data_IF_254128449747
#
_entry.id   IF_254128449747
#
_cell.length_a   1.000
_cell.length_b   1.000
_cell.length_c   1.000
_cell.angle_alpha   90.00
_cell.angle_beta   90.00
_cell.angle_gamma   90.00
#
_symmetry.space_group_name_H-M   'P 1'
#
loop_
_entity.id
_entity.type
_entity.pdbx_description
1 polymer ?
#
# COMPACT_ATOMS: atom_id res chain seq x y z
N UNK A 1 -46.25 11.51 -4.03
CA UNK A 1 -45.59 10.19 -4.27
C UNK A 1 -43.85 10.75 -5.09
N UNK A 2 -42.96 10.95 -4.32
CA UNK A 2 -41.49 11.70 -4.42
C UNK A 2 -40.62 11.10 -5.66
N UNK A 3 -41.42 11.34 -7.14
CA UNK A 3 -39.80 10.65 -7.96
C UNK A 3 -38.77 10.87 -7.70
N UNK A 4 -38.23 12.29 -7.05
CA UNK A 4 -37.16 13.00 -6.98
C UNK A 4 -36.30 12.26 -5.66
N UNK A 5 -37.01 11.52 -5.07
CA UNK A 5 -36.15 10.15 -3.89
C UNK A 5 -36.06 9.29 -4.14
N UNK A 6 -37.00 8.27 -5.26
CA UNK A 6 -36.53 7.00 -6.05
C UNK A 6 -35.29 6.81 -6.48
N UNK A 7 -35.54 8.19 -7.86
CA UNK A 7 -34.00 8.67 -8.48
C UNK A 7 -33.01 8.75 -7.62
N UNK A 8 -32.85 9.54 -6.67
CA UNK A 8 -31.47 9.62 -6.07
C UNK A 8 -31.09 8.26 -4.92
N UNK A 9 -31.81 7.24 -5.11
CA UNK A 9 -31.95 6.28 -4.16
C UNK A 9 -31.36 4.96 -5.06
N UNK A 10 -31.79 5.59 -6.70
CA UNK A 10 -31.03 4.50 -7.33
C UNK A 10 -30.01 4.69 -7.67
N UNK A 11 -30.11 6.04 -7.46
CA UNK A 11 -28.43 6.48 -8.40
C UNK A 11 -27.41 6.35 -7.11
N UNK A 12 -27.81 6.52 -5.91
CA UNK A 12 -26.56 5.73 -4.79
C UNK A 12 -26.70 4.42 -5.00
N UNK A 13 -27.43 3.81 -4.97
CA UNK A 13 -27.59 2.20 -5.44
C UNK A 13 -26.63 1.81 -6.04
N UNK A 14 -26.80 2.28 -7.40
CA UNK A 14 -25.75 1.88 -8.57
C UNK A 14 -24.41 2.49 -8.03
N UNK A 15 -24.35 3.61 -7.59
CA UNK A 15 -22.64 4.21 -7.43
C UNK A 15 -22.06 3.11 -6.09
N UNK A 16 -22.82 2.75 -5.52
CA UNK A 16 -22.62 1.65 -4.36
C UNK A 16 -21.69 0.45 -4.50
N UNK A 17 -22.90 -0.09 -5.87
CA UNK A 17 -22.44 -1.45 -6.18
C UNK A 17 -21.29 -1.38 -7.70
N UNK A 18 -21.22 -0.04 -8.06
CA UNK A 18 -20.22 0.09 -8.78
C UNK A 18 -19.11 0.02 -8.42
N UNK A 19 -18.88 0.88 -7.02
CA UNK A 19 -17.69 1.04 -6.14
C UNK A 19 -17.48 -0.42 -5.54
N UNK A 20 -18.44 -1.04 -5.16
CA UNK A 20 -18.43 -2.74 -4.84
C UNK A 20 -17.55 -3.42 -5.78
N UNK A 21 -17.68 -3.46 -7.21
CA UNK A 21 -17.17 -3.91 -7.99
C UNK A 21 -15.83 -3.58 -8.75
N UNK A 22 -15.27 -3.12 -8.22
CA UNK A 22 -13.81 -2.08 -8.81
C UNK A 22 -12.69 -3.23 -7.85
N UNK A 23 -11.85 -3.90 -8.22
CA UNK A 23 -10.86 -4.53 -7.49
C UNK A 23 -9.85 -3.53 -6.30
N UNK A 24 -10.23 -4.02 -5.10
CA UNK A 24 -10.29 -2.90 -4.26
C UNK A 24 -7.99 -3.31 -3.81
N UNK A 25 -7.13 -2.87 -3.53
CA UNK A 25 -6.16 -2.80 -2.98
C UNK A 25 -5.86 -2.74 -1.67
N UNK A 26 -4.73 -3.59 -0.97
CA UNK A 26 -4.87 -3.69 0.48
C UNK A 26 -2.90 -3.71 0.43
N UNK A 27 -3.03 -2.63 1.64
CA UNK A 27 -1.25 -2.75 2.10
C UNK A 27 -1.43 -2.38 3.84
N UNK A 28 -0.76 -3.27 4.03
CA UNK A 28 -0.57 -3.56 5.69
C UNK A 28 0.94 -3.36 6.05
N UNK A 29 1.40 -2.32 7.27
CA UNK A 29 2.52 -2.07 7.90
C UNK A 29 2.64 -2.72 9.30
N UNK A 30 3.45 -4.06 8.80
CA UNK A 30 3.48 -4.23 10.51
C UNK A 30 4.51 -3.94 11.07
N UNK A 31 4.51 -2.86 12.13
CA UNK A 31 5.55 -2.49 13.03
C UNK A 31 5.78 -3.50 14.41
N UNK A 32 6.59 -3.44 14.56
CA UNK A 32 7.28 -4.82 15.68
C UNK A 32 8.29 -4.04 16.95
N UNK A 33 7.85 -4.04 18.36
CA UNK A 33 8.60 -3.35 19.70
C UNK A 33 9.10 -4.69 19.65
N UNK A 34 9.79 -4.78 21.39
CA UNK A 34 9.98 -5.39 22.00
C UNK A 34 9.03 -5.91 23.10
N UNK A 35 8.03 -5.31 22.69
CA UNK A 35 6.75 -5.60 23.78
C UNK A 35 5.41 -6.77 22.91
N UNK A 36 5.23 -6.05 21.87
CA UNK A 36 4.14 -5.70 21.03
C UNK A 36 4.68 -6.26 19.45
N UNK A 37 3.17 -6.24 18.64
CA UNK A 37 3.50 -6.38 17.71
C UNK A 37 2.45 -5.27 17.13
N UNK A 38 2.33 -4.70 16.01
CA UNK A 38 1.16 -3.61 15.66
C UNK A 38 0.55 -3.74 13.60
N UNK A 39 -0.46 -3.67 13.19
CA UNK A 39 -0.65 -4.18 12.37
C UNK A 39 -1.29 -2.63 11.45
N UNK A 40 -0.92 -1.92 10.60
CA UNK A 40 -1.39 -0.91 10.38
C UNK A 40 -2.23 -0.97 8.90
N UNK A 41 -3.32 -0.84 8.67
CA UNK A 41 -4.12 -1.37 7.70
C UNK A 41 -4.40 0.02 6.47
N UNK A 42 -3.85 0.12 5.35
CA UNK A 42 -4.55 0.95 4.30
C UNK A 42 -5.69 0.12 3.49
N UNK A 43 -6.63 0.55 3.96
CA UNK A 43 -8.12 -0.05 2.86
C UNK A 43 -9.31 1.01 2.08
N UNK A 44 -10.08 0.39 1.20
CA UNK A 44 -10.39 0.39 0.05
C UNK A 44 -10.76 1.53 -0.62
N UNK A 45 -11.32 2.51 0.54
CA UNK A 45 -11.53 4.24 0.31
C UNK A 45 -10.69 4.83 -0.29
N UNK A 46 -9.26 4.49 0.05
CA UNK A 46 -7.63 5.38 0.07
C UNK A 46 -7.45 5.06 -1.05
N UNK A 47 -7.54 3.78 -1.56
CA UNK A 47 -6.76 3.16 -3.02
C UNK A 47 -7.15 4.36 -4.45
N UNK A 48 -7.94 4.32 -4.23
CA UNK A 48 -8.68 5.40 -5.34
C UNK A 48 -8.01 6.61 -5.27
N UNK A 49 -7.82 7.01 -4.15
CA UNK A 49 -6.94 7.97 -3.62
C UNK A 49 -5.38 7.70 -3.60
N UNK A 50 -4.65 6.59 -3.44
CA UNK A 50 -3.42 6.10 -3.66
C UNK A 50 -3.06 5.88 -4.90
N UNK A 51 -4.03 6.76 -5.86
CA UNK A 51 -3.61 6.88 -7.22
C UNK A 51 -4.38 8.22 -7.55
N UNK A 52 -3.89 9.31 -7.01
CA UNK A 52 -4.54 10.41 -7.74
C UNK A 52 -3.83 11.18 -8.52
N UNK A 53 -2.69 10.84 -8.67
CA UNK A 53 -1.65 11.45 -9.61
C UNK A 53 -0.72 10.28 -10.43
N UNK A 54 -0.25 9.40 -10.59
CA UNK A 54 -0.01 8.51 -11.78
C UNK A 54 -0.58 8.25 -12.51
N UNK A 55 -0.75 9.08 -13.80
CA UNK A 55 -1.16 8.25 -15.22
C UNK A 55 -0.56 7.20 -15.33
N UNK A 56 0.53 6.94 -14.73
CA UNK A 56 1.19 5.93 -14.95
C UNK A 56 1.15 4.19 -14.49
N UNK A 57 0.70 3.12 -15.15
CA UNK A 57 0.48 1.79 -14.29
C UNK A 57 1.76 1.31 -13.37
N UNK A 58 1.83 0.47 -12.06
CA UNK A 58 3.02 0.51 -11.61
C UNK A 58 3.71 1.50 -10.64
N UNK A 59 2.57 3.00 -11.02
CA UNK A 59 3.02 4.07 -9.97
C UNK A 59 2.25 4.31 -8.66
N UNK A 60 2.22 3.80 -7.14
CA UNK A 60 1.57 4.00 -6.26
C UNK A 60 1.98 4.95 -5.24
N UNK A 61 1.15 5.58 -5.25
CA UNK A 61 1.20 6.77 -4.12
C UNK A 61 0.30 6.45 -2.92
N UNK A 62 0.76 5.87 -1.48
CA UNK A 62 0.03 5.76 -0.11
C UNK A 62 -0.09 7.18 0.79
N UNK A 63 -1.20 7.61 0.35
CA UNK A 63 -1.30 8.59 1.77
C UNK A 63 -0.87 8.03 3.21
N UNK A 64 -0.08 8.69 3.76
CA UNK A 64 0.52 8.33 5.27
C UNK A 64 -0.67 8.14 6.17
N UNK A 65 -1.50 9.36 5.45
CA UNK A 65 -2.96 9.57 6.73
C UNK A 65 -3.63 8.21 6.48
N UNK A 66 -4.06 7.69 5.90
CA UNK A 66 -4.75 6.65 5.25
C UNK A 66 -4.54 5.13 6.09
N UNK A 67 -3.28 5.21 6.74
CA UNK A 67 -3.17 4.34 7.75
C UNK A 67 -3.82 4.33 9.08
N UNK A 68 -4.77 3.10 9.35
CA UNK A 68 -5.41 2.93 10.28
C UNK A 68 -4.82 1.88 11.41
N UNK A 69 -4.42 2.02 12.64
CA UNK A 69 -3.93 1.04 13.45
C UNK A 69 -4.86 0.99 14.82
N UNK A 70 -4.70 -0.25 15.34
CA UNK A 70 -5.56 -1.23 16.44
C UNK A 70 -5.71 -0.07 17.60
N UNK A 71 -4.13 0.97 18.17
CA UNK A 71 -3.94 1.77 18.87
C UNK A 71 -3.93 3.26 18.67
N UNK A 72 -4.85 4.33 18.64
CA UNK A 72 -4.49 5.13 18.01
C UNK A 72 -3.52 6.29 18.26
N UNK A 73 -2.88 5.98 19.50
CA UNK A 73 -1.45 6.48 19.95
C UNK A 73 -0.26 5.61 18.82
N UNK A 74 0.07 4.18 18.44
CA UNK A 74 0.47 3.92 17.65
C UNK A 74 0.46 4.52 16.35
N UNK A 75 -0.78 4.74 15.55
CA UNK A 75 -1.53 5.62 14.38
C UNK A 75 -0.43 6.81 14.37
N UNK A 76 -0.95 7.44 15.17
CA UNK A 76 -0.17 9.10 15.38
C UNK A 76 1.28 8.84 15.89
N UNK A 77 1.98 7.67 16.16
CA UNK A 77 3.29 6.94 15.96
C UNK A 77 4.14 7.24 14.51
N UNK A 78 3.16 6.06 14.01
CA UNK A 78 3.30 5.95 12.72
C UNK A 78 3.47 7.23 11.62
N UNK A 79 2.63 7.92 11.90
CA UNK A 79 2.13 9.47 11.09
C UNK A 79 3.60 10.24 11.46
N UNK A 80 3.84 10.23 12.28
CA UNK A 80 4.85 11.21 12.87
C UNK A 80 6.61 10.89 12.75
N UNK A 81 6.39 9.12 12.47
CA UNK A 81 7.44 8.44 11.83
C UNK A 81 7.87 8.56 10.33
N UNK A 82 7.29 8.82 9.77
CA UNK A 82 6.94 8.92 8.20
C UNK A 82 6.72 10.61 7.90
N UNK A 83 6.75 11.50 9.34
CA UNK A 83 6.88 13.01 9.12
C UNK A 83 5.77 13.57 8.28
N UNK A 84 4.25 12.73 8.40
CA UNK A 84 3.06 13.28 7.45
C UNK A 84 3.05 14.14 7.28
N UNK A 85 2.98 15.30 7.68
CA UNK A 85 2.65 16.82 6.95
C UNK A 85 3.43 17.34 6.38
N UNK A 86 5.02 16.29 6.18
CA UNK A 86 5.68 17.13 5.11
C UNK A 86 6.33 16.01 4.00
N UNK A 87 5.64 14.64 4.49
CA UNK A 87 6.01 13.86 3.30
C UNK A 87 4.51 13.11 3.33
N UNK A 88 3.20 13.40 2.84
CA UNK A 88 2.07 12.95 2.84
C UNK A 88 2.08 11.49 2.00
N UNK A 89 2.85 11.08 1.34
CA UNK A 89 3.08 9.49 0.53
C UNK A 89 4.13 9.32 0.40
N UNK A 90 3.78 7.89 0.55
CA UNK A 90 5.14 6.69 0.47
C UNK A 90 4.72 6.27 -1.16
N UNK A 91 5.88 6.50 -1.95
CA UNK A 91 5.58 5.99 -3.47
C UNK A 91 6.40 4.58 -3.72
N UNK A 92 5.48 3.94 -4.00
CA UNK A 92 6.08 2.26 -5.00
C UNK A 92 6.34 2.71 -6.59
N UNK A 93 7.00 2.37 -7.06
CA UNK A 93 6.50 2.14 -7.98
C UNK A 93 7.75 0.92 -8.45
N UNK A 94 6.35 0.22 -8.90
CA UNK A 94 6.79 -1.35 -9.66
C UNK A 94 7.75 -0.90 -10.94
N UNK A 95 8.54 -1.45 -11.56
CA UNK A 95 9.52 -0.67 -12.65
C UNK A 95 9.37 -2.01 -13.91
N UNK A 96 9.28 -3.70 -13.22
CA UNK A 96 9.51 -4.32 -13.88
C UNK A 96 8.56 -5.63 -13.47
N UNK A 97 7.80 -6.37 -14.05
CA UNK A 97 6.80 -7.66 -13.78
C UNK A 97 7.75 -9.24 -14.71
N UNK A 98 8.04 -9.94 -14.47
CA UNK A 98 8.83 -10.90 -14.88
C UNK A 98 7.79 -12.22 -14.53
N UNK A 99 6.77 -12.79 -15.24
CA UNK A 99 6.27 -13.73 -15.12
C UNK A 99 7.04 -15.17 -15.18
N UNK A 100 6.73 -16.00 -14.13
CA UNK A 100 7.16 -17.71 -14.45
C UNK A 100 5.90 -18.23 -14.14
N UNK A 101 6.34 -19.60 -14.47
CA UNK A 101 4.98 -20.53 -14.71
C UNK A 101 4.35 -20.54 -12.89
N UNK A 102 4.70 -20.54 -11.90
CA UNK A 102 4.02 -19.97 -10.34
C UNK A 102 4.09 -19.05 -9.57
N UNK A 103 4.57 -17.74 -10.10
CA UNK A 103 5.51 -16.79 -9.41
C UNK A 103 5.72 -15.44 -10.36
N UNK A 104 5.59 -13.91 -9.84
CA UNK A 104 6.11 -13.27 -10.55
C UNK A 104 7.09 -12.41 -9.31
N UNK A 105 8.28 -12.06 -9.85
CA UNK A 105 9.28 -11.66 -10.07
C UNK A 105 8.74 -9.69 -9.92
N UNK A 106 9.15 -9.15 -8.95
CA UNK A 106 8.83 -7.95 -9.33
C UNK A 106 10.21 -6.88 -9.04
N UNK A 107 10.49 -6.02 -10.30
CA UNK A 107 11.49 -4.92 -9.39
C UNK A 107 10.67 -3.65 -9.40
N UNK A 108 10.75 -3.55 -7.80
CA UNK A 108 10.29 -2.42 -7.11
C UNK A 108 11.31 -1.40 -7.01
N UNK A 109 10.65 0.00 -6.49
CA UNK A 109 11.32 0.66 -5.80
C UNK A 109 10.09 1.56 -4.42
N UNK A 110 10.60 1.78 -3.85
CA UNK A 110 9.71 2.41 -2.23
C UNK A 110 10.69 3.91 -1.90
N UNK A 111 9.89 4.89 -2.09
CA UNK A 111 10.09 5.95 -1.74
C UNK A 111 9.72 6.50 -0.43
N UNK A 112 10.14 6.53 0.30
CA UNK A 112 9.70 7.42 1.95
C UNK A 112 10.65 8.33 2.43
N UNK A 113 9.95 9.40 2.62
CA UNK A 113 10.42 10.87 2.46
C UNK A 113 11.31 11.25 1.73
N UNK A 114 12.33 11.64 1.51
CA UNK A 114 13.40 11.86 0.20
C UNK A 114 14.43 10.31 -0.30
N UNK A 115 14.17 9.65 0.61
CA UNK A 115 15.39 8.17 0.36
C UNK A 115 14.30 7.49 -0.37
N UNK A 116 15.09 6.49 -1.12
CA UNK A 116 14.02 5.69 -2.38
C UNK A 116 15.25 4.48 -2.56
N UNK A 117 14.74 3.18 -2.21
CA UNK A 117 15.29 1.88 -2.07
C UNK A 117 14.82 1.16 -3.58
N UNK A 118 15.32 0.23 -4.49
CA UNK A 118 14.76 -0.51 -5.13
C UNK A 118 14.55 -2.15 -4.51
N UNK A 119 13.87 -2.74 -4.82
CA UNK A 119 13.85 -4.40 -4.35
C UNK A 119 13.60 -4.96 -5.72
N UNK A 120 13.76 -6.36 -5.20
CA UNK A 120 13.35 -7.48 -6.03
C UNK A 120 12.63 -8.19 -5.11
N UNK A 121 11.61 -8.61 -5.13
CA UNK A 121 10.45 -9.46 -4.54
C UNK A 121 10.04 -10.68 -5.16
N UNK A 122 9.65 -11.59 -5.05
CA UNK A 122 8.60 -12.73 -5.14
C UNK A 122 7.22 -12.18 -4.53
N UNK A 123 6.33 -12.40 -5.81
CA UNK A 123 4.95 -12.02 -5.56
C UNK A 123 4.52 -13.06 -5.83
N UNK A 124 3.08 -13.84 -5.22
CA UNK A 124 2.46 -14.55 -5.61
C UNK A 124 0.81 -13.98 -6.07
N UNK A 125 0.32 -14.71 -7.19
CA UNK A 125 -0.83 -14.50 -7.80
C UNK A 125 -2.26 -15.18 -6.90
N UNK A 126 -2.73 -14.09 -6.56
CA UNK A 126 -4.18 -14.84 -6.42
C UNK A 126 -5.23 -13.91 -6.66
N UNK A 127 -6.37 -14.63 -6.81
CA UNK A 127 -7.92 -14.77 -7.15
C UNK A 127 -8.77 -14.20 -6.29
N UNK A 128 -9.89 -13.63 -6.20
CA UNK A 128 -10.91 -12.60 -5.76
C UNK A 128 -12.25 -12.70 -6.33
N UNK A 129 -13.36 -12.92 -6.21
CA UNK A 129 -14.27 -12.52 -6.89
C UNK A 129 -13.82 -11.77 -8.53
N UNK A 130 -13.32 -13.30 -9.11
CA UNK A 130 -12.96 -13.10 -10.47
C UNK A 130 -12.30 -11.66 -10.78
N UNK A 131 -11.63 -11.20 -9.55
CA UNK A 131 -10.30 -10.08 -10.12
C UNK A 131 -9.15 -10.79 -9.45
N UNK A 132 -7.85 -10.98 -10.05
CA UNK A 132 -6.58 -11.31 -9.67
C UNK A 132 -5.75 -9.94 -9.19
N UNK A 133 -5.01 -10.80 -8.50
CA UNK A 133 -4.30 -9.80 -7.72
C UNK A 133 -2.63 -10.15 -7.61
N UNK A 134 -1.46 -9.43 -7.20
CA UNK A 134 -0.45 -9.55 -6.92
C UNK A 134 -0.11 -9.65 -5.28
N UNK A 135 0.22 -10.30 -4.65
CA UNK A 135 0.54 -10.51 -3.39
C UNK A 135 2.39 -10.48 -2.95
N UNK A 136 2.36 -9.73 -1.84
CA UNK A 136 3.67 -9.81 -2.02
C UNK A 136 3.87 -9.43 -0.45
N UNK A 137 5.17 -9.35 -0.09
CA UNK A 137 5.79 -9.21 1.49
C UNK A 137 7.29 -8.70 1.27
N UNK A 138 7.21 -7.53 1.84
CA UNK A 138 9.16 -6.96 1.64
C UNK A 138 9.05 -6.21 3.23
N UNK A 139 10.47 -6.70 3.55
CA UNK A 139 10.83 -6.17 5.23
C UNK A 139 11.82 -5.19 4.79
N UNK A 140 11.72 -4.17 4.92
CA UNK A 140 12.53 -3.00 5.33
C UNK A 140 13.21 -2.26 6.97
N UNK A 141 14.52 -1.87 6.41
CA UNK A 141 15.00 -1.34 7.43
C UNK A 141 15.06 0.25 7.80
N UNK A 142 14.09 0.60 8.94
CA UNK A 142 13.92 2.38 8.95
C UNK A 142 15.36 3.11 8.87
N UNK A 143 16.46 2.41 8.79
CA UNK A 143 18.08 3.20 8.77
C UNK A 143 18.20 3.46 7.12
N UNK A 144 17.60 2.23 6.95
CA UNK A 144 18.50 2.96 5.11
C UNK A 144 16.94 3.88 4.15
N UNK A 145 16.37 4.34 5.46
CA UNK A 145 15.06 5.85 4.78
C UNK A 145 15.82 7.01 5.80
N UNK A 146 16.65 6.70 6.36
CA UNK A 146 17.17 7.61 7.23
C UNK A 146 16.08 8.21 8.57
N UNK A 147 15.68 7.05 8.87
CA UNK A 147 14.33 7.32 10.04
C UNK A 147 15.10 6.57 11.23
N UNK A 148 14.78 7.37 12.29
CA UNK A 148 15.66 6.35 13.48
C UNK A 148 14.20 5.95 14.51
N UNK A 149 14.19 4.58 14.59
CA UNK A 149 13.51 3.97 15.46
C UNK A 149 12.95 4.67 16.91
N UNK A 150 11.96 5.04 16.51
CA UNK A 150 11.54 5.63 18.14
C UNK A 150 11.53 4.89 19.31
N UNK A 151 11.70 5.18 20.41
CA UNK A 151 11.63 5.24 21.33
C UNK A 151 10.52 5.64 22.54
N UNK A 152 9.76 4.89 23.19
CA UNK A 152 8.58 5.65 24.28
C UNK A 152 8.99 5.08 25.44
N UNK A 153 8.34 5.37 26.55
CA UNK A 153 8.95 5.43 28.26
C UNK A 153 9.94 5.53 28.20
N UNK A 154 10.72 6.52 28.51
CA UNK A 154 12.25 7.03 28.96
C UNK A 154 12.57 5.45 28.07
N UNK A 155 12.49 4.58 26.94
CA UNK A 155 13.31 3.53 26.34
C UNK A 155 13.12 2.46 26.77
N UNK A 156 11.53 2.15 27.20
CA UNK A 156 11.13 1.00 28.05
C UNK A 156 10.77 0.44 26.57
N UNK A 157 9.72 0.71 25.51
CA UNK A 157 9.34 0.38 24.70
C UNK A 157 10.20 1.15 23.29
N UNK A 158 10.33 -0.01 22.27
CA UNK A 158 11.29 0.43 21.05
C UNK A 158 11.06 -0.61 20.26
N UNK A 159 10.58 1.12 19.07
CA UNK A 159 10.28 0.21 17.67
C UNK A 159 11.19 -0.48 16.92
N UNK A 160 11.42 -1.96 16.75
CA UNK A 160 12.73 -2.57 16.04
C UNK A 160 12.90 -2.17 14.08
N UNK A 161 14.05 -1.62 14.04
CA UNK A 161 14.61 -1.59 12.94
C UNK A 161 13.55 -1.94 11.53
N UNK A 162 13.29 -3.00 11.51
CA UNK A 162 12.71 -4.23 10.86
C UNK A 162 10.92 -3.59 10.78
N UNK A 163 10.75 -3.41 9.50
CA UNK A 163 9.08 -3.06 9.64
C UNK A 163 8.56 -4.16 8.44
N UNK A 164 7.31 -4.74 8.31
CA UNK A 164 7.11 -5.84 7.77
C UNK A 164 5.94 -4.98 6.91
N UNK A 165 6.21 -4.96 4.97
CA UNK A 165 4.95 -3.62 4.60
C UNK A 165 4.53 -5.43 3.74
N UNK A 166 3.19 -5.91 3.65
CA UNK A 166 2.40 -6.56 2.92
C UNK A 166 1.96 -6.04 2.24
N UNK A 167 1.12 -6.03 0.96
CA UNK A 167 0.54 -5.66 -0.38
C UNK A 167 -0.04 -6.52 -1.12
N UNK A 168 -1.57 -6.26 -1.16
CA UNK A 168 -2.72 -7.06 -1.98
C UNK A 168 -2.78 -5.79 -3.50
N UNK A 169 -2.42 -6.26 -4.08
CA UNK A 169 -2.26 -5.12 -5.71
C UNK A 169 -3.00 -5.63 -6.54
N UNK A 170 -4.27 -5.14 -6.86
CA UNK A 170 -5.29 -5.30 -8.48
C UNK A 170 -4.13 -5.64 -9.73
N UNK A 171 -4.45 -6.76 -10.24
CA UNK A 171 -3.34 -7.10 -11.39
C UNK A 171 -3.20 -5.86 -12.51
N UNK A 172 -4.52 -5.39 -12.47
CA UNK A 172 -4.93 -4.48 -13.70
C UNK A 172 -4.61 -2.83 -13.30
N UNK A 173 -4.04 -2.85 -11.81
CA UNK A 173 -3.27 -1.57 -11.61
C UNK A 173 -1.67 -1.70 -11.78
N UNK A 174 -1.13 -2.16 -12.18
CA UNK A 174 -0.08 -2.64 -12.27
C UNK A 174 0.50 -2.86 -14.16
N UNK A 175 -0.52 -3.13 -14.61
CA UNK A 175 -0.23 -3.36 -16.02
C UNK A 175 -1.04 -2.52 -17.08
N UNK A 176 -0.16 -1.53 -17.61
CA UNK A 176 -0.73 -0.77 -18.48
C UNK A 176 -0.14 -1.65 -19.91
N UNK A 177 -0.90 -1.68 -21.03
CA UNK A 177 -0.77 -1.97 -21.98
C UNK A 177 1.03 -2.46 -22.46
N UNK A 178 1.24 -3.68 -22.73
CA UNK A 178 1.93 -4.45 -23.76
C UNK A 178 3.51 -4.12 -23.62
N UNK A 179 4.17 -3.45 -22.31
CA UNK A 179 5.37 -3.30 -22.94
C UNK A 179 6.02 -4.77 -22.19
N UNK A 180 6.43 -5.44 -23.32
CA UNK A 180 7.60 -6.84 -23.00
C UNK A 180 8.52 -5.81 -22.08
N UNK A 181 8.88 -6.08 -20.79
CA UNK A 181 9.80 -6.45 -20.33
C UNK A 181 11.04 -7.15 -20.68
N UNK A 182 11.99 -6.50 -21.48
CA UNK A 182 13.21 -6.89 -22.00
C UNK A 182 14.17 -7.14 -21.24
N UNK A 183 14.29 -7.81 -20.60
CA UNK A 183 14.89 -8.12 -19.09
C UNK A 183 15.38 -7.69 -17.86
N UNK A 184 15.11 -7.80 -16.68
CA UNK A 184 15.14 -7.54 -15.52
C UNK A 184 16.53 -7.90 -15.64
N UNK A 185 17.64 -7.30 -16.05
CA UNK A 185 18.91 -7.37 -16.06
C UNK A 185 19.77 -5.63 -15.54
#
# INVERSE_FOLDING_TARGET
>A
MNYLSKGLLTIILTISLIHYNYAQGEIEVQVTTNLDKFECKCNEESFIWCYPGSKKPGNIEIPVAAFSCPKKMIEKDLKRLFEADKFPVIKLNIACLNYTSQKVEAKLSIQIKDVKNDYFIDMEISENENMHYFEGLQEINLRDYEIEPPTKLLGLVKVKEEVVINFKIPAHSLLADNHPCNSCR
#
